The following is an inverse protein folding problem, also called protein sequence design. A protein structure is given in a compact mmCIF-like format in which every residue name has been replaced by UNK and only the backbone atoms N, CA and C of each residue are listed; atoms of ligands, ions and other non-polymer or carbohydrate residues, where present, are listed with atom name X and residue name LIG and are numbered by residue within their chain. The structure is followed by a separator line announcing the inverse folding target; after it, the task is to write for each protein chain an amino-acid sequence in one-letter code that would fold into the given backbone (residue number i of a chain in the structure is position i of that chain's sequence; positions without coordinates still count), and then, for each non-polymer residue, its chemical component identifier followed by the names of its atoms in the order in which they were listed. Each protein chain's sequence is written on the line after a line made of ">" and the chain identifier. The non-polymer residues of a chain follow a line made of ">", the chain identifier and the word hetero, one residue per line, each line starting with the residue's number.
data_IF_247741252813
#
_entry.id   IF_247741252813
#
_cell.length_a   1.000
_cell.length_b   1.000
_cell.length_c   1.000
_cell.angle_alpha   90.00
_cell.angle_beta   90.00
_cell.angle_gamma   90.00
#
_symmetry.space_group_name_H-M   'P 1'
#
loop_
_entity.id
_entity.type
_entity.pdbx_description
1 polymer ?
#
# COMPACT_ATOMS: atom_id res chain seq x y z
N UNK A 1 -21.72 9.34 1.60
CA UNK A 1 -20.47 8.64 0.81
C UNK A 1 -20.13 7.71 2.53
N UNK A 2 -20.39 6.49 2.58
CA UNK A 2 -19.35 5.82 3.94
C UNK A 2 -18.25 5.35 3.22
N UNK A 3 -17.68 6.09 3.70
CA UNK A 3 -16.01 5.40 3.58
C UNK A 3 -16.12 3.76 4.08
N UNK A 4 -16.53 2.98 3.42
CA UNK A 4 -16.71 1.65 3.53
C UNK A 4 -14.83 1.53 3.74
N UNK A 5 -14.69 0.71 5.16
CA UNK A 5 -13.91 -0.09 5.43
C UNK A 5 -13.16 -1.23 4.50
N UNK A 6 -12.12 -0.99 3.77
CA UNK A 6 -12.01 -1.92 2.77
C UNK A 6 -10.54 -2.01 2.61
N UNK A 7 -10.29 -3.10 3.17
CA UNK A 7 -8.60 -3.98 3.48
C UNK A 7 -8.51 -4.29 1.66
N UNK A 8 -9.44 -3.75 0.88
CA UNK A 8 -9.35 -4.41 -1.06
C UNK A 8 -9.83 -3.20 -1.35
N UNK A 9 -9.49 -3.41 -3.21
CA UNK A 9 -10.79 -2.50 -3.48
C UNK A 9 -9.72 -3.06 -5.31
N UNK A 10 -10.17 -2.00 -5.77
CA UNK A 10 -9.94 -1.52 -7.03
C UNK A 10 -10.01 0.15 -7.37
N UNK A 11 -8.55 0.35 -7.85
CA UNK A 11 -8.57 1.88 -8.71
C UNK A 11 -8.31 1.83 -9.98
N UNK A 12 -8.73 2.90 -10.92
CA UNK A 12 -8.17 3.24 -12.17
C UNK A 12 -7.06 4.34 -12.01
N UNK A 13 -6.28 4.10 -12.75
CA UNK A 13 -4.87 5.04 -12.74
C UNK A 13 -4.66 4.98 -14.61
N UNK A 14 -4.68 6.41 -14.67
CA UNK A 14 -4.21 6.65 -16.27
C UNK A 14 -5.24 5.36 -17.03
N UNK A 15 -6.25 5.32 -17.29
CA UNK A 15 -7.13 3.99 -17.73
C UNK A 15 -6.88 2.91 -17.49
N UNK A 16 -5.76 2.10 -16.59
CA UNK A 16 -5.77 0.69 -16.30
C UNK A 16 -6.21 0.81 -15.14
N UNK A 17 -7.07 -0.82 -14.79
CA UNK A 17 -7.61 -0.52 -13.47
C UNK A 17 -6.39 -1.40 -12.38
N UNK A 18 -6.15 -1.20 -11.30
CA UNK A 18 -5.64 -1.75 -10.29
C UNK A 18 -5.82 -2.70 -9.41
N UNK A 19 -5.93 -3.53 -8.83
CA UNK A 19 -6.52 -4.76 -7.82
C UNK A 19 -5.50 -4.66 -6.60
N UNK A 20 -5.68 -3.66 -5.69
CA UNK A 20 -5.08 -3.37 -4.26
C UNK A 20 -6.14 -4.36 -2.84
N UNK A 21 -4.68 -4.86 -1.92
CA UNK A 21 -5.46 -5.17 -0.65
C UNK A 21 -4.57 -5.18 0.58
N UNK A 22 -4.50 -5.41 1.44
CA UNK A 22 -4.03 -4.70 3.08
C UNK A 22 -3.42 -6.34 3.18
N UNK A 23 -1.93 -6.06 3.07
CA UNK A 23 -1.25 -7.33 3.61
C UNK A 23 -1.07 -7.33 5.45
N UNK A 24 -0.66 -6.60 5.24
CA UNK A 24 -0.80 -6.17 7.04
C UNK A 24 -1.10 -4.41 7.42
N UNK A 25 -1.17 -4.52 8.92
CA UNK A 25 -1.69 -3.43 9.45
C UNK A 25 -0.85 -2.93 10.12
N UNK A 26 -0.29 -1.70 10.78
CA UNK A 26 0.95 -1.40 11.51
C UNK A 26 0.59 -2.40 12.85
N UNK A 27 1.87 -3.08 13.25
CA UNK A 27 2.34 -3.73 14.19
C UNK A 27 2.98 -3.35 14.91
N UNK A 28 3.32 -3.80 16.23
CA UNK A 28 4.66 -4.15 16.99
C UNK A 28 5.50 -5.28 17.16
N UNK A 29 6.59 -5.32 16.35
CA UNK A 29 7.55 -6.62 15.62
C UNK A 29 8.36 -6.40 17.39
N UNK A 30 8.64 -7.38 17.35
CA UNK A 30 10.19 -7.47 18.52
C UNK A 30 11.00 -7.41 18.38
N UNK A 31 11.75 -7.08 17.25
CA UNK A 31 13.45 -7.07 17.17
C UNK A 31 13.33 -6.13 16.36
N UNK A 32 12.32 -4.69 15.75
CA UNK A 32 11.93 -4.42 14.80
C UNK A 32 11.42 -3.01 15.71
N UNK A 33 10.81 -3.28 16.35
CA UNK A 33 10.03 -1.85 16.52
C UNK A 33 8.47 -1.89 16.14
N UNK A 34 8.02 -0.94 15.93
CA UNK A 34 6.73 -0.54 15.14
C UNK A 34 7.24 -0.62 13.87
N UNK A 35 6.24 -1.40 12.83
CA UNK A 35 6.34 -1.81 11.53
C UNK A 35 5.15 -0.41 10.91
N UNK A 36 5.02 -0.76 9.47
CA UNK A 36 4.01 0.17 9.16
C UNK A 36 3.18 -0.43 8.23
N UNK A 37 2.07 -0.18 7.67
CA UNK A 37 1.53 -0.79 6.85
C UNK A 37 1.91 -1.33 5.41
N UNK A 38 1.64 -2.41 4.91
CA UNK A 38 1.69 -3.14 3.55
C UNK A 38 0.68 -3.35 2.74
N UNK A 39 0.18 -3.21 1.74
CA UNK A 39 -0.54 -3.24 1.09
C UNK A 39 0.18 -3.40 -0.27
N UNK A 40 -0.76 -4.68 -0.91
CA UNK A 40 -0.36 -5.00 -2.56
C UNK A 40 -1.06 -4.38 -3.59
N UNK A 41 -0.34 -4.69 -4.76
CA UNK A 41 -0.83 -3.54 -6.11
C UNK A 41 -0.70 -4.60 -7.36
N UNK A 42 -1.83 -5.39 -8.14
CA UNK A 42 -1.54 -6.02 -8.81
C UNK A 42 -2.45 -5.37 -10.32
N UNK A 43 -1.67 -4.80 -11.53
CA UNK A 43 -2.69 -4.61 -12.38
C UNK A 43 -3.50 -5.35 -12.63
N UNK A 44 -4.48 -5.30 -13.05
CA UNK A 44 -5.77 -6.62 -14.06
C UNK A 44 -5.12 -6.66 -15.19
N UNK A 45 -5.32 -8.15 -15.24
CA UNK A 45 -4.41 -8.60 -16.62
C UNK A 45 -3.13 -9.31 -16.51
N UNK A 46 -2.16 -8.74 -15.42
CA UNK A 46 -1.11 -8.80 -14.81
C UNK A 46 -0.81 -10.22 -14.19
N UNK A 47 0.65 -10.11 -13.70
CA UNK A 47 0.47 -11.52 -12.24
C UNK A 47 1.68 -10.74 -11.39
N UNK A 48 2.89 -9.92 -11.76
CA UNK A 48 3.55 -8.88 -10.64
C UNK A 48 2.83 -8.40 -10.01
N UNK A 49 3.06 -8.38 -8.56
CA UNK A 49 2.57 -7.91 -7.85
C UNK A 49 3.83 -6.40 -7.91
N UNK A 50 3.08 -5.32 -6.93
CA UNK A 50 3.85 -4.37 -6.07
C UNK A 50 3.33 -4.47 -4.80
N UNK A 51 4.44 -4.82 -3.61
CA UNK A 51 4.16 -4.35 -2.20
C UNK A 51 4.52 -3.24 -1.86
N UNK A 52 3.90 -2.91 -1.65
CA UNK A 52 3.98 -0.91 -1.17
C UNK A 52 3.89 -0.84 0.68
N UNK A 53 5.19 -0.55 0.82
CA UNK A 53 5.46 -0.16 2.55
C UNK A 53 5.04 0.98 3.13
N UNK A 54 4.35 1.35 3.86
CA UNK A 54 4.46 2.73 4.56
C UNK A 54 5.03 2.55 5.91
N UNK A 55 5.85 3.77 6.39
CA UNK A 55 6.49 3.90 7.72
C UNK A 55 5.11 3.53 8.74
N UNK A 56 6.12 3.06 9.81
CA UNK A 56 4.94 3.22 11.08
C UNK A 56 3.96 4.97 11.28
N UNK A 57 3.18 4.79 11.20
CA UNK A 57 2.21 6.28 11.86
C UNK A 57 3.27 7.10 13.24
N UNK A 58 3.52 7.82 12.59
CA UNK A 58 4.14 8.82 14.10
C UNK A 58 3.40 8.75 15.57
N UNK A 59 2.12 8.62 15.18
CA UNK A 59 1.43 8.48 16.84
C UNK A 59 2.08 7.12 17.52
N UNK A 60 2.16 6.29 16.77
CA UNK A 60 2.65 4.97 17.39
C UNK A 60 3.82 4.68 18.23
N UNK A 61 4.80 5.77 17.17
CA UNK A 61 5.42 6.00 17.62
C UNK A 61 5.92 6.83 19.13
N UNK A 62 5.28 7.63 19.30
CA UNK A 62 4.07 8.19 20.44
C UNK A 62 3.32 7.73 21.35
N UNK A 63 3.70 6.21 21.31
CA UNK A 63 2.84 5.46 22.07
C UNK A 63 1.63 5.76 22.53
N UNK A 64 0.65 6.68 21.38
CA UNK A 64 -0.38 6.41 21.03
C UNK A 64 -1.41 5.02 20.35
N UNK A 65 -2.24 4.85 20.72
CA UNK A 65 -3.04 3.88 20.33
C UNK A 65 -3.44 3.78 18.86
N UNK A 66 -3.26 2.50 17.89
CA UNK A 66 -4.00 2.44 16.53
C UNK A 66 -5.21 3.73 16.42
N UNK A 67 -4.67 4.35 15.42
CA UNK A 67 -5.85 4.85 15.15
C UNK A 67 -6.82 4.01 13.48
N UNK A 68 -7.98 4.31 13.24
CA UNK A 68 -8.84 4.14 12.63
C UNK A 68 -8.13 3.73 11.29
N UNK A 69 -7.64 2.88 10.54
CA UNK A 69 -6.91 2.73 9.25
C UNK A 69 -8.16 2.75 7.82
N UNK A 70 -7.44 4.29 6.76
CA UNK A 70 -7.98 4.72 5.99
C UNK A 70 -7.61 4.81 5.17
N UNK A 71 -7.81 3.80 3.82
CA UNK A 71 -7.17 3.82 2.79
C UNK A 71 -8.30 4.17 1.65
N UNK A 72 -8.07 5.14 1.13
CA UNK A 72 -8.70 5.81 -0.02
C UNK A 72 -8.41 5.78 -1.09
N UNK A 73 -9.10 5.69 -1.99
CA UNK A 73 -8.79 5.68 -3.74
C UNK A 73 -7.50 6.89 -4.04
N UNK A 74 -7.69 8.04 -3.38
CA UNK A 74 -6.39 8.88 -3.99
C UNK A 74 -5.06 8.65 -3.57
N UNK A 75 -5.34 7.60 -2.05
CA UNK A 75 -3.98 7.24 -0.84
C UNK A 75 -3.42 6.10 -2.52
N UNK A 76 -4.72 4.77 -2.83
CA UNK A 76 -3.88 4.32 -3.72
C UNK A 76 -3.12 4.28 -5.02
N UNK A 77 -3.82 5.34 -5.14
CA UNK A 77 -3.80 5.93 -6.59
C UNK A 77 -2.37 6.44 -6.59
N UNK A 78 -1.89 7.23 -5.50
CA UNK A 78 -0.47 7.77 -5.21
C UNK A 78 0.34 6.32 -5.51
N UNK A 79 -0.24 5.49 -4.74
CA UNK A 79 1.11 4.37 -4.31
C UNK A 79 0.96 3.45 -5.70
N UNK A 80 0.39 3.21 -6.76
CA UNK A 80 0.16 2.75 -8.12
C UNK A 80 1.71 3.88 -8.99
N UNK A 81 1.20 5.08 -8.75
CA UNK A 81 2.28 6.02 -9.38
C UNK A 81 3.25 6.26 -8.93
N UNK A 82 3.59 5.89 -7.80
CA UNK A 82 4.90 5.59 -6.88
C UNK A 82 5.54 4.82 -7.37
N UNK A 83 5.12 3.33 -7.67
CA UNK A 83 5.26 2.00 -7.69
C UNK A 83 5.83 2.06 -9.26
N UNK A 84 4.85 2.47 -9.97
CA UNK A 84 5.43 2.47 -11.70
C UNK A 84 6.70 3.29 -11.56
N UNK A 85 7.12 4.77 -10.74
CA UNK A 85 8.15 5.41 -11.01
C UNK A 85 9.30 4.64 -10.47
N UNK A 86 9.08 3.64 -9.45
CA UNK A 86 10.10 3.48 -8.60
C UNK A 86 10.56 2.23 -9.25
N UNK A 87 9.94 1.58 -10.49
CA UNK A 87 10.37 0.69 -11.81
C UNK A 87 9.58 -0.56 -11.64
N UNK A 88 8.78 -0.33 -10.92
CA UNK A 88 7.58 -1.74 -10.99
C UNK A 88 6.76 -1.79 -12.39
N UNK A 89 7.55 -3.04 -13.24
CA UNK A 89 6.62 -3.04 -14.16
C UNK A 89 5.48 -4.55 -14.14
N UNK A 90 4.26 -3.88 -14.40
CA UNK A 90 3.09 -4.87 -13.78
C UNK A 90 3.01 -6.35 -14.66
N UNK A 91 3.48 -5.80 -16.37
CA UNK A 91 3.34 -6.92 -17.03
C UNK A 91 4.91 -7.85 -17.24
N UNK A 92 6.14 -7.49 -16.66
CA UNK A 92 6.62 -7.85 -16.69
C UNK A 92 6.93 -9.43 -15.89
N UNK A 93 7.45 -10.39 -15.81
CA UNK A 93 7.56 -11.47 -15.41
C UNK A 93 8.56 -11.54 -13.96
N UNK A 94 8.04 -12.21 -13.11
CA UNK A 94 9.35 -12.04 -11.40
C UNK A 94 8.64 -12.21 -10.77
N UNK A 95 9.35 -12.21 -9.38
CA UNK A 95 8.98 -11.79 -8.04
C UNK A 95 8.11 -10.48 -8.06
N UNK A 96 7.50 -10.40 -7.00
CA UNK A 96 7.04 -9.30 -6.64
C UNK A 96 8.12 -8.36 -5.86
N UNK A 97 7.58 -7.12 -6.25
CA UNK A 97 8.53 -5.91 -5.80
C UNK A 97 8.18 -5.19 -5.10
N UNK A 98 9.08 -4.88 -3.82
CA UNK A 98 8.90 -4.31 -3.03
C UNK A 98 9.01 -2.50 -2.88
N UNK A 99 8.63 -2.08 -2.19
CA UNK A 99 9.01 -0.25 -2.54
C UNK A 99 8.48 0.35 -1.35
N UNK A 100 8.86 1.03 -0.67
CA UNK A 100 8.81 1.64 0.15
C UNK A 100 8.35 3.26 -0.01
N UNK A 101 7.27 3.85 0.70
CA UNK A 101 6.35 5.20 0.24
C UNK A 101 6.67 6.14 1.54
N UNK A 102 6.66 7.35 1.78
CA UNK A 102 6.33 8.02 2.76
C UNK A 102 4.54 7.94 2.96
N UNK A 103 4.81 8.60 4.06
CA UNK A 103 2.73 8.41 4.90
C UNK A 103 1.97 9.09 3.93
N UNK A 104 1.74 9.35 2.85
CA UNK A 104 1.29 9.34 1.93
C UNK A 104 1.15 9.17 0.29
N UNK A 105 1.98 7.95 0.39
CA UNK A 105 1.79 6.85 -0.40
C UNK A 105 2.94 7.75 -2.25
N UNK A 106 3.62 8.66 -1.24
CA UNK A 106 4.96 8.79 -2.66
C UNK A 106 6.19 8.56 -2.51
#
# INVERSE_FOLDING_TARGET
>A
MSKSHTNAGTVTVDGVAYDWHLCSEPHQSDDEGWKGMTIALLQQDAKREALVEFPPPKRLLKGLPRGRLQLDDATITRCVRSALSAGWEPLSRGRPVAIMVDAEGN
#
